data_IF_531944532816
#
_entry.id   IF_531944532816
#
_cell.length_a   1.000
_cell.length_b   1.000
_cell.length_c   1.000
_cell.angle_alpha   90.00
_cell.angle_beta   90.00
_cell.angle_gamma   90.00
#
_symmetry.space_group_name_H-M   'P 1'
#
loop_
_entity.id
_entity.type
_entity.pdbx_description
1 polymer ?
#
# COMPACT_ATOMS: atom_id res chain seq x y z
N UNK A 1 -11.61 -10.45 29.49
CA UNK A 1 -12.35 -9.34 28.45
C UNK A 1 -11.41 -9.12 28.45
N UNK A 2 -10.27 -8.45 28.76
CA UNK A 2 -9.14 -8.02 27.69
C UNK A 2 -8.75 -8.85 26.27
N UNK A 3 -8.51 -10.36 26.87
CA UNK A 3 -8.67 -11.09 26.22
C UNK A 3 -8.95 -11.63 24.56
N UNK A 4 -10.21 -10.47 24.30
CA UNK A 4 -11.12 -10.75 22.93
C UNK A 4 -10.51 -9.59 22.17
N UNK A 5 -9.77 -8.69 22.61
CA UNK A 5 -9.44 -7.43 21.78
C UNK A 5 -7.64 -7.67 21.56
N UNK A 6 -6.88 -8.57 22.50
CA UNK A 6 -5.93 -9.18 21.48
C UNK A 6 -6.00 -10.24 20.72
N UNK A 7 -6.68 -11.25 21.05
CA UNK A 7 -7.24 -12.34 19.82
C UNK A 7 -7.71 -11.68 18.58
N UNK A 8 -8.21 -10.42 18.26
CA UNK A 8 -8.46 -10.20 17.04
C UNK A 8 -7.43 -9.44 16.60
N UNK A 9 -6.70 -8.24 17.09
CA UNK A 9 -5.39 -8.02 16.68
C UNK A 9 -4.32 -8.78 16.46
N UNK A 10 -4.23 -9.94 17.35
CA UNK A 10 -3.47 -11.17 17.00
C UNK A 10 -3.97 -11.68 16.02
N UNK A 11 -5.32 -11.66 15.25
CA UNK A 11 -5.75 -12.24 14.00
C UNK A 11 -4.76 -11.50 12.25
N UNK A 12 -5.06 -10.46 13.14
CA UNK A 12 -4.51 -9.21 12.45
C UNK A 12 -2.93 -9.68 11.41
N UNK A 13 -2.24 -9.43 13.50
CA UNK A 13 -1.00 -9.57 13.24
C UNK A 13 -1.24 -11.34 13.34
N UNK A 14 -1.90 -12.07 12.65
CA UNK A 14 -1.69 -13.54 12.57
C UNK A 14 -2.10 -13.70 10.87
N UNK A 15 -2.26 -12.80 9.91
CA UNK A 15 -1.70 -12.65 8.51
C UNK A 15 -0.99 -12.18 8.41
N UNK A 16 -0.28 -11.06 8.89
CA UNK A 16 0.90 -10.05 8.79
C UNK A 16 1.77 -11.29 9.61
N UNK A 17 1.58 -11.66 11.13
CA UNK A 17 2.53 -12.59 11.09
C UNK A 17 2.71 -14.40 11.30
N UNK A 18 1.58 -14.46 10.12
CA UNK A 18 1.58 -15.91 9.86
C UNK A 18 2.06 -15.90 8.96
N UNK A 19 3.26 -14.46 8.22
CA UNK A 19 4.26 -14.59 7.66
C UNK A 19 5.64 -14.34 8.73
N UNK A 20 5.25 -13.61 9.71
CA UNK A 20 6.15 -13.27 10.48
C UNK A 20 6.27 -14.59 11.79
N UNK A 21 5.92 -15.49 11.78
CA UNK A 21 5.69 -16.81 12.85
C UNK A 21 7.30 -17.62 12.60
N UNK A 22 7.90 -17.04 11.80
CA UNK A 22 9.05 -17.56 11.74
C UNK A 22 10.59 -16.69 12.29
N UNK A 23 9.77 -15.64 13.62
CA UNK A 23 10.86 -15.08 14.59
C UNK A 23 11.49 -16.05 15.19
N UNK A 24 12.67 -16.68 14.65
CA UNK A 24 13.83 -16.89 15.60
C UNK A 24 14.52 -15.45 15.97
N UNK A 25 15.40 -15.35 16.95
CA UNK A 25 15.87 -14.40 17.50
C UNK A 25 16.47 -13.63 16.21
N UNK A 26 17.14 -12.90 15.68
CA UNK A 26 18.05 -12.26 15.00
C UNK A 26 19.40 -11.84 15.79
N UNK A 27 20.00 -12.74 15.17
CA UNK A 27 21.76 -12.81 15.80
C UNK A 27 22.27 -11.28 14.79
N UNK A 28 23.02 -10.35 15.93
CA UNK A 28 23.62 -9.46 15.56
C UNK A 28 24.59 -9.68 14.02
N UNK A 29 24.43 -9.12 12.93
CA UNK A 29 24.77 -9.35 12.23
C UNK A 29 26.03 -8.02 11.74
N UNK A 30 27.52 -9.04 12.42
CA UNK A 30 28.51 -8.55 11.90
C UNK A 30 29.26 -8.22 10.61
N UNK A 31 29.72 -7.33 10.03
CA UNK A 31 30.16 -6.98 9.09
C UNK A 31 29.95 -8.16 7.94
N UNK A 32 28.84 -7.84 6.80
CA UNK A 32 28.66 -8.86 5.75
C UNK A 32 29.33 -8.32 4.53
N UNK A 33 30.59 -9.14 4.64
CA UNK A 33 31.09 -8.75 3.08
C UNK A 33 30.32 -10.09 2.58
N UNK A 34 29.63 -9.71 1.68
CA UNK A 34 29.04 -10.34 0.77
C UNK A 34 29.82 -11.41 0.43
N UNK A 35 29.81 -12.93 0.53
CA UNK A 35 31.01 -13.93 0.57
C UNK A 35 29.83 -13.76 -0.97
N UNK A 36 30.77 -14.81 -1.72
CA UNK A 36 30.30 -14.74 -3.51
C UNK A 36 29.01 -16.53 -2.66
N UNK A 37 29.55 -17.05 -1.88
CA UNK A 37 28.72 -18.63 -1.94
C UNK A 37 27.86 -18.59 -0.81
N UNK A 38 27.80 -17.09 -0.33
CA UNK A 38 25.95 -16.58 0.67
C UNK A 38 25.17 -17.97 0.31
N UNK A 39 24.54 -17.30 -1.10
CA UNK A 39 23.53 -18.10 -1.87
C UNK A 39 23.58 -19.14 -2.15
N UNK A 40 22.66 -20.14 -2.61
CA UNK A 40 23.11 -21.60 -3.14
C UNK A 40 22.69 -21.48 -5.01
N UNK A 41 21.51 -21.13 -4.89
CA UNK A 41 20.57 -20.63 -5.72
C UNK A 41 21.38 -20.39 -7.32
N UNK A 42 21.77 -20.31 -8.44
CA UNK A 42 22.18 -19.81 -9.09
C UNK A 42 21.88 -18.61 -10.10
N UNK A 43 20.48 -18.59 -9.66
CA UNK A 43 19.84 -16.87 -10.18
C UNK A 43 20.22 -16.06 -9.38
N UNK A 44 20.01 -16.30 -8.45
CA UNK A 44 20.44 -15.15 -7.35
C UNK A 44 21.96 -14.62 -6.90
N UNK A 45 22.48 -15.79 -7.24
CA UNK A 45 23.97 -15.03 -7.51
C UNK A 45 24.30 -14.72 -8.50
N UNK A 46 24.09 -14.90 -9.49
CA UNK A 46 23.69 -14.11 -10.75
C UNK A 46 23.38 -12.57 -10.30
N UNK A 47 22.22 -12.65 -9.61
CA UNK A 47 21.55 -10.54 -9.52
C UNK A 47 22.23 -10.40 -8.51
N UNK A 48 23.18 -10.93 -7.92
CA UNK A 48 23.60 -10.03 -6.58
C UNK A 48 25.24 -9.64 -7.66
N UNK A 49 25.81 -10.70 -8.15
CA UNK A 49 27.02 -10.28 -9.12
C UNK A 49 26.97 -8.83 -9.34
N UNK A 50 27.83 -8.09 -9.77
CA UNK A 50 28.20 -7.02 -10.69
C UNK A 50 28.41 -7.41 -12.42
N UNK A 51 27.81 -6.72 -12.85
CA UNK A 51 27.54 -6.47 -14.76
C UNK A 51 28.67 -5.93 -15.01
N UNK A 52 29.60 -6.27 -15.59
CA UNK A 52 30.36 -5.34 -16.26
C UNK A 52 29.67 -4.96 -17.86
N UNK A 53 30.02 -3.56 -17.60
CA UNK A 53 30.09 -3.44 -19.32
C UNK A 53 30.54 -3.65 -20.28
N UNK A 54 29.25 -3.78 -21.20
CA UNK A 54 29.63 -3.99 -22.46
C UNK A 54 30.58 -3.39 -23.19
N UNK A 55 31.77 -3.90 -23.58
CA UNK A 55 33.25 -3.55 -23.84
C UNK A 55 34.56 -2.83 -22.75
N UNK A 56 33.76 -3.13 -21.59
CA UNK A 56 34.65 -2.42 -20.50
C UNK A 56 34.76 -1.00 -20.43
N UNK A 57 33.58 -0.22 -20.94
CA UNK A 57 33.94 1.29 -21.25
C UNK A 57 32.64 1.80 -19.96
N UNK A 58 32.83 2.68 -19.33
CA UNK A 58 32.34 3.46 -18.12
C UNK A 58 31.13 3.86 -19.10
N UNK A 59 29.87 3.25 -18.35
CA UNK A 59 28.36 4.43 -18.89
C UNK A 59 27.96 5.51 -18.74
N UNK A 60 26.84 6.09 -19.31
CA UNK A 60 26.54 7.03 -19.37
C UNK A 60 26.82 7.79 -17.98
N UNK A 61 26.36 6.90 -16.93
CA UNK A 61 26.26 7.44 -15.42
C UNK A 61 28.20 7.63 -14.69
N UNK A 62 28.69 7.01 -15.71
CA UNK A 62 30.34 7.30 -14.66
C UNK A 62 30.22 5.80 -14.11
N UNK A 63 29.90 4.85 -14.36
CA UNK A 63 29.80 3.27 -13.70
C UNK A 63 30.48 2.59 -14.19
N UNK A 64 31.34 1.63 -14.43
CA UNK A 64 32.17 0.85 -14.93
C UNK A 64 31.25 -0.66 -15.11
N UNK A 65 30.33 -0.94 -14.32
CA UNK A 65 29.45 -1.90 -14.05
C UNK A 65 28.38 -1.33 -13.79
N UNK A 66 27.27 -2.24 -13.81
CA UNK A 66 25.53 -2.33 -13.20
C UNK A 66 25.92 -3.00 -11.87
N UNK A 67 25.27 -2.79 -11.01
CA UNK A 67 25.20 -3.20 -9.89
C UNK A 67 23.89 -2.87 -9.71
N UNK A 68 23.18 -4.04 -8.98
CA UNK A 68 21.21 -4.47 -8.38
C UNK A 68 21.42 -4.08 -7.21
N UNK A 69 20.66 -3.69 -7.15
CA UNK A 69 20.04 -3.42 -5.58
C UNK A 69 19.32 -4.68 -4.89
N UNK A 70 19.60 -5.15 -3.92
CA UNK A 70 19.14 -6.10 -2.67
C UNK A 70 19.14 -5.79 -1.41
N UNK A 71 17.71 -5.75 -1.13
CA UNK A 71 17.65 -5.07 0.54
C UNK A 71 18.07 -6.14 1.88
N UNK A 72 18.66 -5.57 2.80
CA UNK A 72 19.46 -6.33 3.94
C UNK A 72 18.36 -7.37 4.35
N UNK A 73 17.13 -7.36 4.38
CA UNK A 73 16.32 -8.28 4.55
C UNK A 73 16.47 -9.73 3.72
N UNK A 74 16.38 -9.12 2.35
CA UNK A 74 16.47 -10.53 2.02
C UNK A 74 17.50 -11.28 2.44
N UNK A 75 18.77 -11.38 2.52
CA UNK A 75 19.69 -11.78 3.42
C UNK A 75 19.42 -12.85 5.05
N UNK A 76 18.81 -12.15 5.42
CA UNK A 76 17.84 -12.65 6.88
C UNK A 76 16.76 -13.98 6.58
N UNK A 77 16.37 -13.76 5.09
CA UNK A 77 15.11 -14.71 3.91
C UNK A 77 16.04 -15.63 3.36
N UNK A 78 16.93 -15.86 3.81
CA UNK A 78 17.66 -16.63 2.71
C UNK A 78 17.06 -17.76 1.91
N UNK A 79 16.21 -18.73 3.01
CA UNK A 79 15.84 -20.07 2.44
C UNK A 79 14.28 -19.91 1.51
N UNK A 80 13.34 -18.74 1.74
CA UNK A 80 11.98 -18.05 1.20
C UNK A 80 12.76 -17.06 -0.60
N UNK A 81 14.19 -16.84 0.10
CA UNK A 81 14.50 -16.06 -1.42
C UNK A 81 15.04 -16.98 -2.30
N UNK A 82 15.78 -17.98 -2.01
CA UNK A 82 16.27 -19.51 -2.79
C UNK A 82 15.11 -19.77 -3.27
N UNK A 83 14.11 -20.00 -2.65
CA UNK A 83 12.81 -20.73 -3.03
C UNK A 83 11.84 -19.86 -3.82
N UNK A 84 12.19 -19.03 -4.01
CA UNK A 84 11.35 -17.66 -4.86
C UNK A 84 12.27 -17.32 -6.37
N UNK A 85 13.80 -17.88 -5.97
CA UNK A 85 14.63 -17.25 -7.02
C UNK A 85 14.78 -19.01 -7.57
N UNK A 86 14.12 -19.93 -7.07
CA UNK A 86 14.37 -21.23 -8.25
C UNK A 86 13.60 -21.58 -8.90
N UNK A 87 13.41 -21.12 -10.45
CA UNK A 87 13.13 -21.87 -11.39
C UNK A 87 14.10 -21.44 -12.70
N UNK A 88 13.81 -22.08 -14.00
CA UNK A 88 14.20 -21.92 -15.04
C UNK A 88 14.02 -20.93 -16.01
N UNK A 89 15.23 -20.73 -16.65
CA UNK A 89 15.27 -19.50 -17.22
C UNK A 89 14.34 -19.43 -18.87
N UNK A 90 13.60 -18.84 -18.95
CA UNK A 90 12.49 -18.79 -19.97
C UNK A 90 11.52 -19.47 -19.85
N UNK A 91 11.42 -20.21 -19.12
CA UNK A 91 10.23 -21.26 -18.46
C UNK A 91 9.52 -20.12 -17.80
N UNK A 92 7.44 -20.70 -17.48
CA UNK A 92 7.31 -19.73 -16.53
C UNK A 92 7.17 -19.80 -14.59
N UNK A 93 7.68 -18.59 -14.10
CA UNK A 93 7.92 -18.19 -12.70
C UNK A 93 6.49 -19.50 -12.25
N UNK A 94 6.68 -19.51 -10.93
CA UNK A 94 6.18 -20.35 -10.22
C UNK A 94 4.83 -19.62 -9.43
N UNK A 95 3.51 -19.93 -8.91
CA UNK A 95 2.80 -19.23 -8.51
C UNK A 95 2.52 -18.93 -7.34
N UNK A 96 3.69 -18.50 -7.39
CA UNK A 96 4.59 -18.28 -5.82
C UNK A 96 4.15 -16.17 -5.29
N UNK A 97 3.50 -15.46 -5.61
CA UNK A 97 2.88 -14.03 -5.42
C UNK A 97 2.29 -13.96 -3.95
N UNK A 98 2.05 -15.24 -2.93
CA UNK A 98 2.35 -14.81 -1.47
C UNK A 98 3.44 -14.91 -0.95
N UNK A 99 4.73 -15.63 -1.78
CA UNK A 99 6.02 -15.71 -1.23
C UNK A 99 6.81 -14.42 -1.65
N UNK A 100 6.55 -13.88 -2.76
CA UNK A 100 6.70 -12.63 -3.10
C UNK A 100 6.06 -11.41 -2.41
N UNK A 101 4.96 -11.37 -1.84
CA UNK A 101 4.77 -10.24 -1.00
C UNK A 101 5.49 -10.92 0.57
N UNK A 102 5.45 -12.21 0.97
CA UNK A 102 5.86 -12.44 2.49
C UNK A 102 7.38 -11.84 2.59
N UNK A 103 8.44 -11.49 1.29
CA UNK A 103 9.95 -11.44 1.05
C UNK A 103 9.37 -9.96 1.31
N UNK A 104 9.04 -9.16 0.60
CA UNK A 104 8.32 -7.53 0.52
C UNK A 104 8.08 -6.98 1.98
N UNK A 105 7.09 -7.65 2.61
CA UNK A 105 6.51 -7.41 3.93
C UNK A 105 7.85 -7.36 4.93
N UNK A 106 8.64 -8.31 4.70
CA UNK A 106 9.23 -8.49 5.69
C UNK A 106 11.10 -7.79 5.26
N UNK A 107 10.87 -6.92 3.96
CA UNK A 107 11.99 -5.93 4.14
C UNK A 107 12.99 -6.02 2.92
N UNK A 108 12.50 -7.67 2.57
CA UNK A 108 13.97 -8.31 1.64
C UNK A 108 12.67 -7.19 -0.11
N UNK A 109 13.03 -6.12 -0.51
CA UNK A 109 13.04 -5.34 -1.48
C UNK A 109 13.86 -4.14 -2.03
N UNK A 110 14.09 -4.25 -2.90
CA UNK A 110 13.44 -4.53 -3.75
C UNK A 110 13.65 -6.14 -4.48
N UNK A 111 12.40 -6.83 -4.83
CA UNK A 111 12.58 -7.98 -5.39
C UNK A 111 13.55 -8.37 -6.12
N UNK A 112 14.30 -9.63 -6.20
CA UNK A 112 15.62 -9.90 -7.42
C UNK A 112 14.65 -10.02 -8.71
N UNK A 113 14.59 -9.27 -9.51
CA UNK A 113 14.13 -9.66 -11.16
C UNK A 113 14.38 -10.93 -11.13
N UNK A 114 13.30 -11.43 -11.99
CA UNK A 114 13.06 -13.38 -12.08
C UNK A 114 13.40 -13.16 -14.08
N UNK A 115 14.42 -13.91 -14.33
CA UNK A 115 14.39 -14.30 -15.86
C UNK A 115 13.23 -15.52 -16.28
N UNK A 116 11.73 -15.58 -16.01
CA UNK A 116 11.24 -15.99 -16.10
C UNK A 116 9.44 -15.55 -16.15
N UNK A 117 9.13 -16.25 -17.14
CA UNK A 117 7.49 -15.49 -17.79
C UNK A 117 6.24 -15.17 -16.59
N UNK A 118 5.87 -14.20 -16.19
CA UNK A 118 5.08 -13.91 -15.27
C UNK A 118 3.82 -15.07 -15.50
N UNK A 119 2.94 -16.02 -14.94
CA UNK A 119 1.52 -16.40 -15.42
C UNK A 119 0.69 -15.48 -15.51
N UNK A 120 -0.02 -15.66 -16.31
CA UNK A 120 -1.15 -15.03 -17.13
C UNK A 120 -2.29 -15.98 -16.48
N UNK A 121 -4.00 -15.22 -16.82
CA UNK A 121 -4.95 -15.88 -16.48
C UNK A 121 -5.49 -17.18 -17.32
N UNK A 122 -5.70 -18.10 -17.72
CA UNK A 122 -6.03 -19.20 -18.26
C UNK A 122 -6.83 -18.68 -19.60
N UNK A 123 -7.46 -17.88 -18.84
CA UNK A 123 -8.85 -17.26 -20.34
C UNK A 123 -8.11 -15.23 -20.21
N UNK A 124 -8.55 -14.97 -21.68
CA UNK A 124 -8.52 -13.23 -21.48
C UNK A 124 -9.87 -12.94 -22.32
N UNK A 125 -10.60 -12.19 -21.49
CA UNK A 125 -11.88 -11.90 -21.79
C UNK A 125 -11.43 -9.83 -22.18
N UNK A 126 -11.83 -9.09 -23.13
CA UNK A 126 -11.86 -8.29 -23.52
C UNK A 126 -12.39 -6.96 -22.35
N UNK A 127 -11.69 -6.33 -21.27
CA UNK A 127 -11.58 -5.55 -20.15
C UNK A 127 -13.03 -4.77 -20.97
N UNK A 128 -14.08 -3.84 -19.55
CA UNK A 128 -15.06 -2.86 -19.92
C UNK A 128 -14.25 -2.02 -19.95
N UNK A 129 -14.84 -1.03 -21.16
CA UNK A 129 -14.47 0.27 -21.53
C UNK A 129 -14.31 1.32 -20.05
N UNK A 130 -13.01 2.28 -20.11
CA UNK A 130 -13.26 3.14 -18.99
C UNK A 130 -14.21 3.95 -18.06
N UNK A 131 -14.93 4.02 -18.70
CA UNK A 131 -16.27 4.97 -18.05
C UNK A 131 -17.10 3.65 -17.93
N UNK A 132 -17.48 2.24 -17.84
CA UNK A 132 -17.96 0.98 -17.95
C UNK A 132 -17.09 0.62 -16.48
N UNK A 133 -15.84 0.57 -16.56
CA UNK A 133 -14.73 -0.25 -15.85
C UNK A 133 -14.94 0.15 -14.22
N UNK A 134 -15.36 1.19 -13.82
CA UNK A 134 -15.32 2.43 -12.73
C UNK A 134 -16.17 1.69 -11.65
N UNK A 135 -17.47 1.34 -11.93
CA UNK A 135 -18.56 1.22 -10.80
C UNK A 135 -19.23 -0.17 -11.21
N UNK A 136 -18.24 -0.56 -11.98
CA UNK A 136 -18.72 -2.29 -11.82
C UNK A 136 -17.50 -3.24 -11.70
N UNK A 137 -18.32 -4.60 -11.12
CA UNK A 137 -17.20 -5.54 -10.80
C UNK A 137 -16.63 -5.96 -12.26
N UNK A 138 -15.32 -6.26 -12.24
CA UNK A 138 -14.52 -6.68 -13.12
C UNK A 138 -15.23 -8.43 -13.63
N UNK A 139 -14.83 -8.46 -14.79
CA UNK A 139 -14.93 -10.14 -15.43
C UNK A 139 -13.77 -10.83 -14.28
N UNK A 140 -14.63 -11.65 -13.60
CA UNK A 140 -13.54 -13.07 -13.17
C UNK A 140 -12.21 -13.57 -13.86
N UNK A 141 -12.71 -13.82 -15.04
CA UNK A 141 -11.45 -14.81 -15.89
C UNK A 141 -10.25 -13.96 -16.27
N UNK A 142 -10.19 -12.45 -16.37
CA UNK A 142 -9.02 -11.98 -16.16
C UNK A 142 -8.42 -11.91 -14.80
N UNK A 143 -8.39 -12.46 -13.65
CA UNK A 143 -7.82 -12.80 -12.49
C UNK A 143 -7.24 -14.27 -12.38
N UNK A 144 -6.12 -14.26 -11.98
CA UNK A 144 -5.40 -15.22 -11.13
C UNK A 144 -6.04 -15.75 -9.48
N UNK A 145 -7.21 -16.70 -9.56
CA UNK A 145 -8.02 -16.97 -7.79
C UNK A 145 -6.96 -17.84 -7.60
N UNK A 146 -5.55 -18.35 -7.67
CA UNK A 146 -4.34 -19.41 -7.09
C UNK A 146 -4.43 -18.34 -5.74
N UNK A 147 -4.37 -19.71 -4.67
CA UNK A 147 -3.91 -18.48 -2.99
C UNK A 147 -5.24 -17.89 -2.81
N UNK A 148 -6.06 -17.39 -2.91
CA UNK A 148 -7.25 -16.75 -2.51
C UNK A 148 -8.45 -17.76 -2.34
N UNK A 149 -9.41 -17.45 -1.17
CA UNK A 149 -10.36 -18.44 -0.98
C UNK A 149 -11.57 -18.12 -1.83
N UNK A 150 -12.09 -16.52 -2.48
CA UNK A 150 -13.05 -16.19 -3.58
C UNK A 150 -12.52 -16.68 -4.65
N UNK A 151 -12.93 -17.07 -5.53
CA UNK A 151 -12.78 -17.77 -6.86
C UNK A 151 -13.44 -16.78 -8.04
N UNK A 152 -14.28 -15.39 -7.43
CA UNK A 152 -14.76 -14.48 -8.23
C UNK A 152 -15.07 -13.41 -7.24
N UNK A 153 -15.10 -11.88 -7.80
CA UNK A 153 -15.53 -11.25 -6.91
C UNK A 153 -16.71 -10.69 -6.21
N UNK A 154 -17.83 -12.01 -6.68
CA UNK A 154 -19.31 -11.52 -6.06
C UNK A 154 -19.09 -12.49 -4.93
N UNK A 155 -18.01 -13.14 -4.76
CA UNK A 155 -17.62 -13.75 -3.35
C UNK A 155 -17.02 -12.94 -2.36
N UNK A 156 -16.31 -11.86 -2.72
CA UNK A 156 -15.63 -11.13 -2.52
C UNK A 156 -16.86 -10.18 -1.79
N UNK A 157 -17.70 -9.57 -2.60
CA UNK A 157 -18.37 -8.22 -2.50
C UNK A 157 -19.18 -8.98 -1.65
N UNK A 158 -20.22 -10.19 -1.40
CA UNK A 158 -21.06 -10.79 -0.47
C UNK A 158 -20.34 -11.01 0.85
N UNK A 159 -18.89 -11.07 0.71
CA UNK A 159 -18.12 -11.19 1.95
C UNK A 159 -18.84 -12.12 3.26
N UNK A 160 -18.66 -13.69 1.92
CA UNK A 160 -18.95 -14.70 2.62
C UNK A 160 -18.35 -15.37 3.65
N UNK A 161 -16.88 -15.49 3.39
CA UNK A 161 -16.01 -15.84 3.60
C UNK A 161 -15.36 -15.20 5.63
N UNK A 162 -16.19 -14.26 5.94
CA UNK A 162 -15.79 -14.20 7.35
C UNK A 162 -14.39 -13.52 7.51
N UNK A 163 -13.60 -13.54 6.18
CA UNK A 163 -11.73 -13.66 6.84
C UNK A 163 -11.30 -13.19 5.46
N UNK A 164 -10.16 -12.22 6.00
CA UNK A 164 -9.93 -11.25 4.95
C UNK A 164 -9.51 -9.84 5.59
N UNK A 165 -9.12 -8.97 4.84
CA UNK A 165 -8.56 -7.89 5.53
C UNK A 165 -9.67 -6.88 5.95
N UNK A 166 -10.12 -6.92 7.29
CA UNK A 166 -11.27 -6.30 7.88
C UNK A 166 -11.30 -4.74 7.56
N UNK A 167 -10.40 -3.85 7.33
CA UNK A 167 -10.48 -2.98 7.27
C UNK A 167 -11.05 -2.76 5.75
N UNK A 168 -11.24 -3.35 4.94
CA UNK A 168 -11.88 -3.65 3.32
C UNK A 168 -13.16 -4.19 3.20
N UNK A 169 -13.48 -5.30 4.27
CA UNK A 169 -14.45 -5.95 4.29
C UNK A 169 -16.08 -5.90 3.25
N UNK A 170 -15.54 -4.55 2.77
CA UNK A 170 -17.20 -3.93 2.17
C UNK A 170 -16.58 -3.15 1.01
N UNK A 171 -15.24 -3.17 0.64
CA UNK A 171 -14.62 -2.38 -0.38
C UNK A 171 -15.13 -3.47 -2.02
N UNK A 172 -15.39 -4.04 -1.91
CA UNK A 172 -15.98 -5.24 -3.08
C UNK A 172 -17.40 -4.71 -3.38
N UNK A 173 -18.24 -4.38 -2.53
CA UNK A 173 -19.93 -3.15 -2.90
C UNK A 173 -19.41 -2.28 -3.29
N UNK A 174 -19.18 -2.17 -4.61
CA UNK A 174 -18.80 -0.92 -5.53
C UNK A 174 -20.27 0.05 -5.19
N UNK A 175 -21.67 -0.56 -5.35
CA UNK A 175 -22.93 0.28 -5.33
C UNK A 175 -23.03 0.72 -4.67
N UNK A 176 -22.87 0.25 -3.33
CA UNK A 176 -23.61 0.89 -1.86
C UNK A 176 -22.67 0.93 -0.68
N UNK A 177 -21.29 0.67 -1.00
CA UNK A 177 -20.41 1.03 0.01
C UNK A 177 -19.13 1.69 -0.62
N UNK A 178 -19.11 1.65 -1.91
CA UNK A 178 -17.52 2.50 -2.66
C UNK A 178 -18.28 3.73 -3.30
N UNK A 179 -19.15 3.73 -3.75
CA UNK A 179 -19.76 4.56 -4.83
C UNK A 179 -20.23 5.81 -3.71
N UNK A 180 -21.15 5.69 -2.47
CA UNK A 180 -21.11 7.52 -2.00
C UNK A 180 -19.97 7.99 -1.22
N UNK A 181 -18.98 7.08 -1.35
CA UNK A 181 -17.31 7.50 -0.51
C UNK A 181 -17.15 8.85 -1.03
N UNK A 182 -16.85 9.93 -0.23
CA UNK A 182 -15.99 11.16 -0.47
C UNK A 182 -17.03 12.23 -1.05
N UNK A 183 -18.62 11.69 -1.60
CA UNK A 183 -19.52 12.29 -2.14
C UNK A 183 -20.72 12.76 -1.40
N UNK A 184 -20.86 11.57 -0.72
CA UNK A 184 -21.60 11.97 0.53
C UNK A 184 -21.29 11.92 2.36
N UNK A 185 -21.60 12.55 3.13
CA UNK A 185 -21.20 12.76 4.48
C UNK A 185 -21.66 11.32 5.06
N UNK A 186 -21.20 9.89 5.80
CA UNK A 186 -21.77 9.03 6.32
C UNK A 186 -21.39 9.54 8.03
N UNK A 187 -22.75 9.07 8.90
CA UNK A 187 -22.47 9.80 10.05
C UNK A 187 -22.65 7.95 10.49
N UNK A 188 -21.71 7.83 11.72
CA UNK A 188 -21.94 6.75 11.86
C UNK A 188 -22.52 6.37 12.74
N UNK A 189 -23.47 7.64 13.64
CA UNK A 189 -24.42 7.77 14.32
C UNK A 189 -25.69 8.84 14.17
N UNK A 190 -26.52 7.96 14.18
CA UNK A 190 -27.62 9.11 12.74
C UNK A 190 -28.23 9.84 14.26
N UNK A 191 -27.53 9.77 15.65
CA UNK A 191 -28.32 10.96 16.69
C UNK A 191 -27.03 11.50 16.96
N UNK A 192 -25.64 11.59 16.06
CA UNK A 192 -25.05 12.56 16.50
C UNK A 192 -24.80 13.59 14.98
N UNK A 193 -24.66 14.48 14.88
CA UNK A 193 -24.33 15.10 13.50
C UNK A 193 -22.95 15.57 13.42
N UNK A 194 -22.21 14.11 13.90
CA UNK A 194 -20.86 14.36 13.96
C UNK A 194 -20.23 13.43 12.76
N UNK A 195 -19.31 13.48 11.78
CA UNK A 195 -18.72 12.86 10.57
C UNK A 195 -17.11 13.07 10.99
N UNK A 196 -16.27 12.27 10.55
CA UNK A 196 -15.13 11.95 10.29
C UNK A 196 -14.72 12.59 8.54
N UNK A 197 -15.92 12.61 7.63
CA UNK A 197 -15.66 12.29 6.54
C UNK A 197 -15.65 13.83 5.93
N UNK A 198 -14.40 14.19 5.26
CA UNK A 198 -14.60 15.04 4.17
C UNK A 198 -14.55 14.98 2.72
N UNK A 199 -15.83 16.36 1.68
CA UNK A 199 -15.57 15.68 0.74
C UNK A 199 -14.41 16.11 -0.64
N UNK A 200 -15.11 15.46 -1.04
CA UNK A 200 -13.75 15.53 -2.26
C UNK A 200 -14.16 17.41 -2.94
N UNK A 201 -14.75 17.48 -3.18
CA UNK A 201 -15.51 18.62 -3.57
C UNK A 201 -14.91 20.05 -2.42
N UNK A 202 -15.18 19.74 -1.36
CA UNK A 202 -14.32 20.44 -0.41
C UNK A 202 -12.62 20.62 -0.49
N UNK A 203 -12.38 19.62 -0.76
CA UNK A 203 -10.87 19.56 -0.90
C UNK A 203 -10.34 20.19 -2.15
N UNK A 204 -10.93 19.95 -3.29
CA UNK A 204 -10.79 20.64 -4.49
C UNK A 204 -11.19 22.02 -4.19
N UNK A 205 -11.95 22.73 -3.57
CA UNK A 205 -11.69 24.09 -3.48
C UNK A 205 -10.80 24.34 -2.64
N UNK A 206 -10.37 24.33 -2.06
CA UNK A 206 -8.79 24.45 -1.35
C UNK A 206 -7.75 25.05 -2.44
N UNK A 207 -7.85 24.68 -3.30
CA UNK A 207 -6.86 24.59 -4.61
C UNK A 207 -7.62 24.26 -6.14
N UNK A 208 -8.05 25.69 -5.76
CA UNK A 208 -9.12 24.83 -7.58
C UNK A 208 -8.33 24.74 -9.03
N UNK A 209 -8.42 24.20 -9.42
CA UNK A 209 -7.41 23.58 -10.54
C UNK A 209 -6.01 23.34 -10.71
N UNK A 210 -5.55 23.46 -9.53
CA UNK A 210 -3.89 23.12 -9.01
C UNK A 210 -3.84 21.57 -8.93
N UNK A 211 -4.54 21.21 -8.41
CA UNK A 211 -4.65 19.23 -7.83
C UNK A 211 -4.62 18.67 -9.22
N UNK A 212 -3.68 18.10 -9.64
CA UNK A 212 -3.69 16.87 -10.96
C UNK A 212 -2.88 15.56 -10.69
N UNK A 213 -2.45 14.99 -10.27
CA UNK A 213 -1.16 14.48 -9.92
C UNK A 213 -1.71 14.00 -8.21
N UNK A 214 -2.06 12.56 -7.92
CA UNK A 214 -1.77 12.32 -6.65
C UNK A 214 -1.55 10.67 -6.22
N UNK A 215 -1.28 10.41 -4.89
CA UNK A 215 -0.89 9.14 -4.22
C UNK A 215 -2.37 8.66 -3.59
N UNK A 216 -2.65 7.59 -3.60
CA UNK A 216 -3.19 6.78 -2.77
C UNK A 216 -2.58 6.17 -1.73
N UNK A 217 -2.00 6.45 -0.71
CA UNK A 217 -1.65 5.42 -0.19
C UNK A 217 -2.26 4.79 1.02
N UNK A 218 -2.99 3.81 0.75
CA UNK A 218 -4.43 3.12 0.96
C UNK A 218 -4.27 1.74 0.60
N UNK A 219 -5.01 0.78 1.34
CA UNK A 219 -5.05 -0.51 0.76
C UNK A 219 -6.51 -0.78 0.28
N UNK A 220 -7.42 -0.99 -0.96
CA UNK A 220 -9.00 -1.03 -1.20
C UNK A 220 -8.38 -1.14 -2.86
N UNK A 221 -9.86 -1.08 -3.39
CA UNK A 221 -10.39 -1.33 -4.59
C UNK A 221 -9.99 -0.05 -5.79
N UNK A 222 -9.58 0.74 -5.12
CA UNK A 222 -9.29 2.07 -6.00
C UNK A 222 -9.84 3.25 -5.67
N UNK A 223 -11.09 3.19 -5.34
CA UNK A 223 -12.12 4.01 -5.36
C UNK A 223 -11.95 5.68 -5.20
N UNK A 224 -11.24 5.98 -4.92
CA UNK A 224 -10.27 7.01 -3.94
C UNK A 224 -9.71 7.79 -5.73
N UNK A 225 -9.57 6.97 -6.06
CA UNK A 225 -8.41 6.93 -8.04
C UNK A 225 -9.97 7.03 -8.82
N UNK A 226 -10.42 6.44 -8.70
CA UNK A 226 -11.90 6.51 -9.93
C UNK A 226 -12.55 7.82 -9.49
N UNK A 227 -12.90 8.17 -7.81
CA UNK A 227 -13.27 9.84 -7.44
C UNK A 227 -12.60 10.79 -7.80
N UNK A 228 -11.70 11.02 -7.54
CA UNK A 228 -10.54 11.57 -8.09
C UNK A 228 -10.28 12.17 -9.66
N UNK A 229 -10.59 10.68 -10.17
CA UNK A 229 -10.41 10.96 -11.63
C UNK A 229 -11.73 11.81 -12.15
N UNK A 230 -13.15 11.93 -11.70
CA UNK A 230 -14.21 12.72 -11.81
C UNK A 230 -13.81 14.37 -12.02
N UNK A 231 -12.94 14.74 -10.98
CA UNK A 231 -12.26 15.55 -11.36
C UNK A 231 -10.72 15.89 -12.58
N UNK A 232 -11.08 15.43 -13.27
CA UNK A 232 -9.43 14.68 -13.81
C UNK A 232 -8.12 14.94 -13.29
N UNK A 233 -8.24 13.69 -12.28
CA UNK A 233 -6.96 14.21 -11.39
C UNK A 233 -6.59 12.63 -11.11
N UNK A 234 -5.09 12.52 -12.13
CA UNK A 234 -4.44 10.77 -12.21
C UNK A 234 -4.16 10.84 -10.25
N UNK A 235 -4.52 9.93 -9.85
CA UNK A 235 -3.95 9.21 -8.98
C UNK A 235 -3.69 7.71 -8.97
N UNK A 236 -2.17 7.52 -8.21
CA UNK A 236 -1.87 6.17 -8.28
C UNK A 236 -1.82 5.26 -7.02
N UNK A 237 -2.92 4.60 -7.57
CA UNK A 237 -3.22 3.55 -5.89
C UNK A 237 -2.37 2.60 -5.23
N UNK A 238 -1.51 2.87 -4.23
CA UNK A 238 -0.71 1.68 -3.43
C UNK A 238 -1.55 0.52 -3.44
N UNK A 239 -0.94 -0.20 -3.23
CA UNK A 239 -1.68 -1.99 -3.48
C UNK A 239 -0.64 -2.89 -2.89
N UNK A 240 -1.41 -3.85 -2.18
CA UNK A 240 -1.04 -5.12 -2.35
C UNK A 240 -2.10 -6.38 -1.79
N UNK A 241 -1.78 -7.49 -2.20
CA UNK A 241 -2.94 -8.66 -2.37
C UNK A 241 -3.03 -8.87 -0.90
N UNK A 242 -4.39 -8.64 0.02
CA UNK A 242 -4.77 -9.46 1.01
C UNK A 242 -5.97 -10.03 1.44
N UNK A 243 -5.57 -11.51 0.86
CA UNK A 243 -6.66 -12.30 0.95
C UNK A 243 -7.67 -12.19 -0.40
N UNK A 244 -7.30 -10.81 -0.96
CA UNK A 244 -7.82 -10.77 -2.45
C UNK A 244 -6.89 -9.92 -3.23
N UNK A 245 -7.75 -10.03 -4.68
CA UNK A 245 -6.42 -9.56 -5.61
C UNK A 245 -6.96 -8.09 -5.86
N UNK A 246 -6.03 -7.32 -5.09
CA UNK A 246 -6.57 -5.87 -5.02
C UNK A 246 -5.75 -5.07 -6.03
N UNK A 247 -5.06 -5.68 -6.73
CA UNK A 247 -3.91 -4.88 -7.81
C UNK A 247 -4.43 -5.07 -8.60
N UNK A 248 -5.21 -6.33 -9.18
CA UNK A 248 -5.70 -6.83 -10.33
C UNK A 248 -6.93 -6.09 -10.37
N UNK A 249 -7.65 -5.97 -9.45
CA UNK A 249 -9.02 -4.92 -9.33
C UNK A 249 -9.23 -3.83 -9.55
N UNK A 250 -8.06 -2.68 -9.32
CA UNK A 250 -7.45 -1.66 -9.40
C UNK A 250 -7.02 -1.78 -11.07
N UNK A 251 -6.29 -2.29 -11.83
CA UNK A 251 -5.77 -2.77 -12.58
C UNK A 251 -7.03 -2.68 -14.23
N UNK A 252 -7.86 -3.76 -13.40
CA UNK A 252 -9.22 -4.06 -14.36
C UNK A 252 -10.27 -3.08 -14.38
N UNK A 253 -10.44 -1.72 -13.32
CA UNK A 253 -11.22 -0.38 -13.50
C UNK A 253 -10.61 0.29 -14.22
N UNK A 254 -9.44 0.35 -14.98
CA UNK A 254 -8.80 0.97 -15.63
C UNK A 254 -8.05 2.40 -15.03
N UNK A 255 -7.30 1.65 -13.84
CA UNK A 255 -6.59 2.75 -12.37
C UNK A 255 -5.26 2.26 -12.59
N UNK A 256 -4.18 3.21 -11.89
CA UNK A 256 -2.75 2.80 -11.84
C UNK A 256 -2.55 2.24 -10.72
N UNK A 257 -2.79 0.92 -10.65
CA UNK A 257 -2.01 -0.01 -9.09
C UNK A 257 -0.27 0.51 -8.75
N UNK A 258 0.26 0.21 -7.87
CA UNK A 258 1.81 0.61 -7.46
C UNK A 258 2.10 -0.82 -6.49
N UNK A 259 2.37 -1.43 -6.66
CA UNK A 259 2.22 -2.52 -6.02
C UNK A 259 3.98 -2.12 -4.75
N UNK A 260 3.12 -2.07 -3.72
CA UNK A 260 4.27 -1.89 -2.62
C UNK A 260 3.78 -1.81 -1.55
N UNK A 261 4.96 -1.72 -0.52
CA UNK A 261 4.63 -2.43 0.75
C UNK A 261 5.09 -0.80 1.56
N UNK A 262 4.34 -0.77 3.26
CA UNK A 262 4.37 0.62 3.65
C UNK A 262 5.69 0.82 4.19
N UNK A 263 6.60 -0.49 3.89
CA UNK A 263 8.37 -0.33 4.49
C UNK A 263 9.24 0.26 3.49
N UNK A 264 8.59 0.65 2.34
CA UNK A 264 9.79 1.07 1.12
C UNK A 264 9.50 2.51 1.11
N UNK A 265 10.74 3.22 0.70
CA UNK A 265 10.56 4.70 0.07
C UNK A 265 9.77 4.51 -1.09
N UNK A 266 8.71 5.82 -1.07
CA UNK A 266 8.25 6.08 -2.48
C UNK A 266 8.93 5.87 -3.52
N UNK A 267 8.82 5.69 -4.57
CA UNK A 267 9.66 5.61 -5.78
C UNK A 267 9.23 6.59 -6.56
N UNK A 268 8.82 7.94 -6.04
CA UNK A 268 8.16 9.60 -6.58
C UNK A 268 9.71 9.98 -6.72
N UNK A 269 9.94 11.13 -7.38
CA UNK A 269 11.03 12.31 -7.17
C UNK A 269 10.31 13.19 -6.35
N UNK A 270 11.04 14.20 -5.43
CA UNK A 270 11.09 14.87 -4.62
C UNK A 270 10.05 15.97 -5.34
N UNK A 271 9.03 16.52 -4.73
CA UNK A 271 8.31 17.47 -4.80
C UNK A 271 7.50 17.30 -6.11
N UNK A 272 6.85 16.16 -6.57
CA UNK A 272 6.52 16.06 -7.75
C UNK A 272 4.54 15.32 -7.93
N UNK A 273 3.92 15.43 -6.56
CA UNK A 273 2.98 14.83 -6.07
C UNK A 273 2.26 16.30 -5.80
N UNK A 274 0.74 16.61 -6.33
CA UNK A 274 0.09 17.51 -5.78
C UNK A 274 -1.24 17.15 -4.68
N UNK A 275 -1.02 15.83 -4.30
CA UNK A 275 -1.98 15.56 -3.28
C UNK A 275 -1.65 13.80 -2.86
N UNK A 276 -1.22 13.81 -1.69
CA UNK A 276 -1.49 12.03 -0.73
C UNK A 276 -2.60 12.17 -0.09
N UNK A 277 -3.26 11.03 -0.56
CA UNK A 277 -4.24 10.66 0.28
C UNK A 277 -3.61 9.20 1.44
N UNK A 278 -4.48 9.04 2.19
CA UNK A 278 -4.55 7.59 3.23
C UNK A 278 -6.31 7.57 4.05
N UNK A 279 -6.42 6.27 3.59
CA UNK A 279 -7.64 6.45 4.61
C UNK A 279 -7.37 4.84 5.56
N UNK A 280 -7.76 4.74 6.54
CA UNK A 280 -7.89 3.62 7.14
C UNK A 280 -6.59 2.87 7.41
N UNK A 281 -6.11 2.86 7.00
CA UNK A 281 -4.77 2.12 6.48
C UNK A 281 -4.24 2.21 7.69
N UNK A 282 -3.53 3.23 7.76
CA UNK A 282 -2.49 3.89 8.87
C UNK A 282 -3.39 4.01 9.99
N UNK A 283 -3.27 3.44 11.21
CA UNK A 283 -3.76 3.70 12.46
C UNK A 283 -3.23 3.35 13.63
N UNK A 284 -3.54 3.42 14.88
CA UNK A 284 -3.06 2.98 16.23
C UNK A 284 -2.32 1.74 16.55
N UNK A 285 -1.97 1.14 15.82
CA UNK A 285 -1.07 -0.17 15.46
C UNK A 285 0.26 0.23 15.19
N UNK A 286 0.72 1.50 14.38
CA UNK A 286 1.95 2.08 14.07
C UNK A 286 2.58 2.59 14.77
N UNK A 287 4.09 2.35 14.88
CA UNK A 287 5.34 3.09 15.86
C UNK A 287 5.43 4.40 15.51
N UNK A 288 5.35 5.29 16.66
CA UNK A 288 5.93 6.72 16.19
C UNK A 288 6.95 7.22 15.39
N UNK A 289 7.89 6.11 15.68
CA UNK A 289 9.47 6.87 14.65
C UNK A 289 9.17 5.89 13.31
N UNK A 290 8.31 5.25 13.20
CA UNK A 290 8.11 4.46 11.68
C UNK A 290 7.04 5.33 10.95
N UNK A 291 5.98 6.25 11.84
CA UNK A 291 5.20 6.86 11.57
C UNK A 291 6.01 8.25 10.53
N UNK A 292 7.36 8.54 11.33
CA UNK A 292 8.28 10.00 11.15
C UNK A 292 8.70 9.66 9.63
N UNK A 293 9.46 8.68 9.53
CA UNK A 293 10.22 7.90 8.11
C UNK A 293 8.99 8.08 7.09
N UNK A 294 7.32 7.66 7.82
CA UNK A 294 6.74 8.05 6.36
C UNK A 294 5.84 8.91 6.81
N UNK A 295 5.89 9.76 7.39
CA UNK A 295 5.82 11.36 7.09
C UNK A 295 6.71 11.86 6.30
N UNK A 296 7.86 11.88 6.87
CA UNK A 296 8.76 12.53 6.11
C UNK A 296 9.23 11.96 4.46
N UNK A 297 8.76 10.67 4.28
CA UNK A 297 8.92 10.66 2.71
C UNK A 297 7.51 10.79 1.66
N UNK A 298 6.75 11.24 3.08
CA UNK A 298 5.20 11.86 2.06
C UNK A 298 5.82 13.53 1.89
N UNK A 299 6.11 13.96 2.82
CA UNK A 299 6.65 15.69 2.51
C UNK A 299 7.71 15.67 1.50
N UNK A 300 8.89 14.54 1.36
CA UNK A 300 9.69 14.69 0.62
C UNK A 300 8.67 15.18 -1.22
N UNK A 301 7.89 13.90 -1.13
CA UNK A 301 6.98 13.74 -2.32
C UNK A 301 6.11 14.69 -2.85
N UNK A 302 5.76 15.37 -1.93
CA UNK A 302 4.64 16.28 -2.04
C UNK A 302 5.52 17.76 -2.15
N UNK A 303 4.87 18.51 -3.33
CA UNK A 303 5.39 19.72 -3.75
C UNK A 303 4.97 20.82 -2.73
N UNK A 304 5.46 21.87 -2.84
CA UNK A 304 5.07 23.04 -1.76
C UNK A 304 3.68 23.53 -1.89
N UNK A 305 2.71 23.67 -1.18
CA UNK A 305 1.29 23.80 -1.35
C UNK A 305 0.59 22.33 -2.05
N UNK A 306 1.38 21.55 -2.06
CA UNK A 306 0.69 19.88 -1.78
C UNK A 306 -0.21 20.05 -1.03
N UNK A 307 -0.84 19.00 -1.03
CA UNK A 307 -2.23 18.14 0.55
C UNK A 307 -2.32 17.13 0.83
N UNK A 308 -1.84 16.98 1.57
CA UNK A 308 -1.90 15.85 2.80
C UNK A 308 -3.51 15.71 3.56
N UNK A 309 -3.85 14.65 2.67
CA UNK A 309 -5.54 14.54 3.23
C UNK A 309 -5.28 13.07 4.14
N UNK A 310 -5.59 12.97 5.29
CA UNK A 310 -5.72 12.14 6.22
C UNK A 310 -7.12 11.88 6.35
N UNK A 311 -8.16 10.69 5.68
CA UNK A 311 -8.87 9.94 6.33
C UNK A 311 -9.24 9.19 6.88
N UNK A 312 -9.96 9.40 8.29
CA UNK A 312 -10.37 8.32 9.18
C UNK A 312 -9.28 7.94 10.01
N UNK A 313 -8.14 8.48 10.21
CA UNK A 313 -7.40 7.38 11.01
C UNK A 313 -7.69 7.22 12.03
N UNK A 314 -7.09 5.82 12.71
CA UNK A 314 -8.13 5.71 14.24
C UNK A 314 -7.11 5.31 14.94
N UNK A 315 -7.22 5.63 16.51
CA UNK A 315 -6.39 5.26 17.56
C UNK A 315 -6.61 5.40 18.80
N UNK A 316 -6.37 4.39 19.87
CA UNK A 316 -6.70 5.07 21.21
C UNK A 316 -7.09 6.40 21.34
N UNK A 317 -8.23 7.09 22.64
CA UNK A 317 -8.24 8.48 22.68
C UNK A 317 -6.85 9.02 23.74
N UNK A 318 -6.46 7.59 24.49
CA UNK A 318 -5.12 8.08 25.12
C UNK A 318 -3.92 8.35 24.17
N UNK A 319 -3.75 7.85 22.91
CA UNK A 319 -2.82 7.85 21.81
C UNK A 319 -2.61 8.79 21.07
N UNK A 320 -3.92 9.48 20.89
CA UNK A 320 -4.80 10.92 19.47
C UNK A 320 -3.00 11.63 20.06
N UNK A 321 -3.00 12.26 21.52
CA UNK A 321 -1.70 13.62 21.46
C UNK A 321 -0.23 13.31 20.84
N UNK A 322 -0.10 12.03 21.03
CA UNK A 322 1.09 11.34 20.14
C UNK A 322 1.19 11.56 18.79
N UNK A 323 0.08 10.91 18.12
CA UNK A 323 0.07 10.97 16.81
C UNK A 323 -0.38 12.04 16.12
N UNK A 324 -1.27 12.99 16.25
CA UNK A 324 -1.87 14.30 15.97
C UNK A 324 -0.02 15.04 16.51
N UNK A 325 1.25 15.00 17.41
CA UNK A 325 2.10 15.18 17.65
C UNK A 325 3.00 15.58 16.29
N UNK A 326 2.95 14.09 15.90
CA UNK A 326 3.81 13.36 15.14
C UNK A 326 3.47 13.89 13.70
N UNK A 327 1.70 14.47 13.23
CA UNK A 327 1.11 15.05 11.94
C UNK A 327 1.96 16.94 12.07
N UNK A 328 1.98 17.22 13.40
CA UNK A 328 2.48 18.94 13.33
C UNK A 328 3.57 18.77 13.45
N UNK A 329 4.45 18.01 13.69
CA UNK A 329 6.31 18.33 13.02
C UNK A 329 6.38 19.02 11.89
N UNK A 330 5.58 18.24 10.89
CA UNK A 330 5.48 18.79 9.46
C UNK A 330 5.39 20.25 9.16
N UNK A 331 4.55 20.92 10.41
CA UNK A 331 4.42 22.25 10.18
C UNK A 331 3.50 22.82 9.15
N UNK A 332 2.70 22.06 8.47
CA UNK A 332 1.51 22.17 7.50
C UNK A 332 0.52 23.34 7.74
N UNK A 333 0.05 23.62 7.25
CA UNK A 333 -1.24 24.59 6.98
C UNK A 333 -2.57 23.55 7.48
N UNK A 334 -3.02 23.84 8.36
CA UNK A 334 -4.41 23.09 8.35
C UNK A 334 -5.42 24.08 7.51
N UNK A 335 -6.50 22.92 6.60
CA UNK A 335 -7.79 23.21 6.25
C UNK A 335 -8.74 23.12 7.10
N UNK A 336 -8.59 21.75 7.04
CA UNK A 336 -9.32 20.93 7.92
C UNK A 336 -8.96 20.46 8.96
N UNK A 337 -9.67 20.01 10.48
CA UNK A 337 -9.05 19.21 11.67
C UNK A 337 -10.54 18.68 12.09
N UNK A 338 -10.76 17.72 11.74
CA UNK A 338 -11.90 17.05 12.41
C UNK A 338 -11.26 15.74 13.59
N UNK A 339 -11.72 15.87 15.08
CA UNK A 339 -12.00 14.57 15.71
C UNK A 339 -13.02 14.09 15.87
N UNK A 340 -13.31 13.07 15.93
CA UNK A 340 -14.79 12.43 16.34
C UNK A 340 -14.93 10.87 17.01
N UNK A 341 -15.27 10.97 18.13
CA UNK A 341 -15.58 9.26 19.05
C UNK A 341 -16.09 8.80 17.97
N UNK A 342 -14.98 7.59 17.93
CA UNK A 342 -15.79 5.86 17.45
C UNK A 342 -16.17 5.10 18.29
N UNK A 343 -17.89 5.42 17.99
CA UNK A 343 -19.06 5.26 18.58
C UNK A 343 -19.54 2.87 18.52
N UNK A 344 -18.19 2.14 17.72
CA UNK A 344 -18.82 0.90 17.34
C UNK A 344 -18.67 0.39 18.24
N UNK A 345 -17.02 0.36 19.06
CA UNK A 345 -16.68 -0.40 19.92
C UNK A 345 -16.23 0.66 21.74
N UNK A 346 -16.40 0.13 22.53
CA UNK A 346 -16.13 -0.01 23.87
C UNK A 346 -15.65 1.57 24.37
N UNK A 347 -16.42 2.25 23.67
CA UNK A 347 -15.69 4.25 23.73
C UNK A 347 -15.01 4.54 23.84
N UNK A 348 -13.62 4.20 23.22
CA UNK A 348 -12.27 4.29 23.70
C UNK A 348 -11.20 4.56 22.64
N UNK A 349 -12.02 4.57 20.91
CA UNK A 349 -11.62 4.60 20.14
C UNK A 349 -11.48 6.42 19.70
N UNK A 350 -10.89 6.63 18.80
CA UNK A 350 -11.25 8.21 18.19
C UNK A 350 -10.77 8.33 16.61
N UNK A 351 -11.85 8.20 15.69
CA UNK A 351 -11.40 9.23 14.46
C UNK A 351 -10.71 10.72 14.29
N UNK A 352 -9.50 10.66 13.56
CA UNK A 352 -8.80 11.83 12.93
C UNK A 352 -8.81 12.04 11.96
N UNK A 353 -9.00 13.09 10.92
CA UNK A 353 -9.23 13.43 10.16
C UNK A 353 -8.70 14.88 9.47
N UNK A 354 -7.84 15.14 8.67
CA UNK A 354 -7.11 16.03 8.66
C UNK A 354 -6.63 16.68 6.63
N UNK A 355 -6.93 17.61 6.38
CA UNK A 355 -6.27 18.18 4.99
C UNK A 355 -5.84 19.26 5.37
N UNK A 356 -4.36 18.87 4.94
CA UNK A 356 -2.93 20.05 5.14
C UNK A 356 -2.55 20.25 4.12
N UNK A 357 -1.82 21.65 4.45
CA UNK A 357 -1.36 22.20 3.35
C UNK A 357 0.32 22.06 3.26
N UNK A 358 1.25 21.81 2.53
CA UNK A 358 2.51 21.89 2.62
C UNK A 358 3.24 23.35 2.62
N UNK A 359 4.06 23.79 3.77
CA UNK A 359 4.30 25.06 2.94
C UNK A 359 5.44 25.20 2.41
N UNK A 360 5.67 26.54 1.51
CA UNK A 360 7.15 26.55 1.20
C UNK A 360 8.38 26.52 1.87
N UNK A 361 9.05 26.17 2.04
CA UNK A 361 10.26 26.14 3.07
C UNK A 361 11.35 26.82 1.88
N UNK A 362 12.00 27.84 2.45
CA UNK A 362 12.92 28.42 1.97
C UNK A 362 14.14 27.98 1.87
N UNK A 363 14.74 27.83 0.68
CA UNK A 363 16.20 27.17 0.53
C UNK A 363 17.60 28.05 1.42
#
# INVERSE_FOLDING_TARGET
MREMNEIRYTEFLAEILGLVKSMQPLNPINNVVVDNEFFMVEEIKKYVKAKPNRLKKQNFMGANATFTSIGHGCFAMKADLEEYMDYDVGDFCKDDWKLAQKLMVHGCDPLPRRRCFSRSPKLYRKPFSINESMWKLPDDHNVRWSGYRCKNFTCLARNITGKGFFKCKECFNLTHHELPRWVELNYPDLGSNLTSDVLIEEVMKIKPGEIRIGLDFSVGTGTFAVRMREFNVTIISTTINFGAPFSEMIALRGLLPLYLTINQRLPFFDNTLDIIHTTRFLDGWIDLVFLDFVLYDWDRVLRPGGLLWIDSFFCAEKDLEDYVDAFKMLRYKKHRWIVVPKTDKDGQEVFFSAVLEKPPRPF
#
